data_IF_143741859719
#
_entry.id   IF_143741859719
#
_cell.length_a   1.000
_cell.length_b   1.000
_cell.length_c   1.000
_cell.angle_alpha   90.00
_cell.angle_beta   90.00
_cell.angle_gamma   90.00
#
_symmetry.space_group_name_H-M   'P 1'
#
loop_
_entity.id
_entity.type
_entity.pdbx_description
1 polymer ?
#
# COMPACT_ATOMS: atom_id res chain seq x y z
N UNK A 1 -20.01 -25.98 12.71
CA UNK A 1 -18.99 -25.17 12.93
C UNK A 1 -17.82 -24.81 11.89
N UNK A 2 -18.22 -24.44 11.20
CA UNK A 2 -17.17 -24.36 9.83
C UNK A 2 -17.40 -22.59 9.33
N UNK A 3 -17.89 -21.85 9.95
CA UNK A 3 -18.61 -20.84 9.20
C UNK A 3 -17.33 -19.42 9.07
N UNK A 4 -16.27 -19.71 10.33
CA UNK A 4 -15.52 -18.56 10.05
C UNK A 4 -14.49 -18.26 9.55
N UNK A 5 -14.09 -19.91 8.84
CA UNK A 5 -12.80 -20.01 7.88
C UNK A 5 -12.59 -19.34 6.72
N UNK A 6 -11.83 -18.62 6.33
CA UNK A 6 -11.61 -18.16 4.76
C UNK A 6 -10.44 -19.11 4.22
N UNK A 7 -11.12 -19.38 2.92
CA UNK A 7 -9.93 -20.60 1.89
C UNK A 7 -8.98 -20.02 1.04
N UNK A 8 -8.10 -20.45 1.36
CA UNK A 8 -7.17 -20.05 0.36
C UNK A 8 -7.83 -20.83 -1.54
N UNK A 9 -7.30 -19.61 -2.17
CA UNK A 9 -7.65 -20.18 -3.58
C UNK A 9 -6.92 -20.84 -4.21
N UNK A 10 -7.31 -21.72 -5.10
CA UNK A 10 -6.45 -22.63 -5.61
C UNK A 10 -6.19 -21.81 -7.04
N UNK A 11 -4.63 -22.57 -7.32
CA UNK A 11 -3.76 -21.94 -8.65
C UNK A 11 -4.46 -22.31 -9.59
N UNK A 12 -5.58 -22.93 -10.15
CA UNK A 12 -6.05 -23.58 -10.71
C UNK A 12 -7.17 -24.67 -10.73
N UNK A 13 -8.92 -24.50 -10.69
CA UNK A 13 -9.46 -25.77 -10.52
C UNK A 13 -10.62 -26.06 -11.49
N UNK A 14 -10.20 -27.15 -12.28
CA UNK A 14 -11.05 -27.35 -13.50
C UNK A 14 -12.66 -27.43 -12.62
N UNK A 15 -12.86 -27.37 -11.78
CA UNK A 15 -14.31 -27.76 -10.97
C UNK A 15 -14.82 -26.27 -10.81
N UNK A 16 -14.20 -25.38 -11.15
CA UNK A 16 -14.94 -23.96 -10.19
C UNK A 16 -15.87 -23.37 -11.36
N UNK A 17 -17.04 -22.96 -10.44
CA UNK A 17 -18.10 -21.82 -11.11
C UNK A 17 -17.58 -20.73 -12.10
N UNK A 18 -18.02 -21.39 -13.32
CA UNK A 18 -18.21 -20.34 -14.79
C UNK A 18 -19.05 -18.68 -14.73
N UNK A 19 -20.01 -18.67 -14.22
CA UNK A 19 -21.25 -17.93 -13.89
C UNK A 19 -20.85 -16.85 -12.86
N UNK A 20 -20.27 -15.65 -13.54
CA UNK A 20 -19.80 -14.76 -12.81
C UNK A 20 -20.82 -13.97 -12.11
N UNK A 21 -22.44 -14.00 -12.09
CA UNK A 21 -23.10 -13.38 -11.55
C UNK A 21 -23.21 -14.03 -9.88
N UNK A 22 -22.42 -14.96 -9.73
CA UNK A 22 -22.31 -16.28 -8.66
C UNK A 22 -20.92 -16.05 -7.60
N UNK A 23 -20.04 -15.21 -8.85
CA UNK A 23 -18.51 -14.79 -7.85
C UNK A 23 -18.88 -13.96 -6.58
N UNK A 24 -17.74 -14.16 -5.74
CA UNK A 24 -18.03 -13.47 -4.60
C UNK A 24 -16.15 -13.25 -3.99
N UNK A 25 -16.25 -12.34 -3.25
CA UNK A 25 -14.67 -11.74 -2.97
C UNK A 25 -13.90 -12.82 -2.14
N UNK A 26 -14.34 -13.80 -1.71
CA UNK A 26 -14.39 -14.74 -0.47
C UNK A 26 -14.71 -15.97 -0.49
N UNK A 27 -13.96 -16.75 -0.73
CA UNK A 27 -15.16 -18.46 -0.72
C UNK A 27 -15.89 -18.68 -1.74
N UNK A 28 -15.38 -18.18 -3.10
CA UNK A 28 -16.19 -18.36 -3.94
C UNK A 28 -15.46 -19.54 -4.57
N UNK A 29 -16.35 -20.26 -5.57
CA UNK A 29 -15.56 -21.64 -5.79
C UNK A 29 -15.16 -21.31 -7.32
N UNK A 30 -13.47 -20.34 -7.33
CA UNK A 30 -13.07 -19.95 -8.69
C UNK A 30 -12.54 -20.79 -9.44
N UNK A 31 -12.50 -20.98 -10.85
CA UNK A 31 -11.52 -21.44 -11.60
C UNK A 31 -10.01 -21.22 -11.32
N UNK A 32 -10.25 -19.80 -11.14
CA UNK A 32 -8.84 -18.76 -10.64
C UNK A 32 -8.14 -18.46 -12.45
N UNK A 33 -9.23 -18.38 -13.40
CA UNK A 33 -9.05 -17.91 -14.92
C UNK A 33 -9.26 -16.28 -14.50
N UNK A 34 -8.08 -15.58 -15.18
CA UNK A 34 -8.35 -14.48 -15.70
C UNK A 34 -9.43 -14.15 -16.81
N UNK A 35 -10.67 -13.88 -16.82
CA UNK A 35 -11.75 -13.29 -17.75
C UNK A 35 -11.76 -11.90 -17.69
N UNK A 36 -11.19 -10.99 -18.32
CA UNK A 36 -11.76 -9.43 -17.79
C UNK A 36 -12.94 -9.09 -18.67
N UNK A 37 -13.60 -9.80 -19.86
CA UNK A 37 -14.59 -9.18 -20.52
C UNK A 37 -15.71 -10.04 -20.13
N UNK A 38 -15.75 -10.75 -18.80
CA UNK A 38 -16.54 -11.19 -18.11
C UNK A 38 -16.36 -10.58 -16.70
N UNK A 39 -17.24 -9.34 -16.17
CA UNK A 39 -16.64 -9.16 -14.66
C UNK A 39 -17.84 -9.21 -13.48
N UNK A 40 -17.46 -9.54 -12.29
CA UNK A 40 -19.11 -9.16 -11.42
C UNK A 40 -18.54 -7.56 -11.11
N UNK A 41 -17.54 -7.26 -10.25
CA UNK A 41 -17.11 -5.72 -10.18
C UNK A 41 -16.60 -5.12 -11.12
N UNK A 42 -17.63 -4.05 -11.95
CA UNK A 42 -17.39 -3.62 -12.75
C UNK A 42 -16.29 -2.62 -13.02
N UNK A 43 -16.10 -1.90 -12.03
CA UNK A 43 -15.51 -1.13 -11.51
C UNK A 43 -14.01 -0.98 -11.71
N UNK A 44 -13.58 -2.37 -11.75
CA UNK A 44 -12.22 -2.84 -11.39
C UNK A 44 -11.72 -2.68 -13.18
N UNK A 45 -13.20 -2.22 -14.38
CA UNK A 45 -12.19 -1.77 -15.59
C UNK A 45 -11.49 -0.07 -15.57
N UNK A 46 -12.76 0.56 -14.76
CA UNK A 46 -11.74 1.55 -14.51
C UNK A 46 -10.59 2.41 -13.70
N UNK A 47 -10.84 1.40 -12.26
CA UNK A 47 -9.55 1.25 -11.34
C UNK A 47 -8.24 0.72 -12.60
N UNK A 48 -8.37 -0.45 -13.08
CA UNK A 48 -7.33 -0.71 -14.09
C UNK A 48 -6.57 0.02 -14.68
N UNK A 49 -7.78 1.14 -15.76
CA UNK A 49 -7.11 2.34 -16.57
C UNK A 49 -6.63 3.52 -15.77
N UNK A 50 -7.18 3.80 -14.67
CA UNK A 50 -6.45 4.55 -13.42
C UNK A 50 -5.29 4.54 -13.43
N UNK A 51 -4.99 2.93 -12.48
CA UNK A 51 -4.00 3.06 -11.59
C UNK A 51 -2.73 2.56 -12.86
N UNK A 52 -3.10 2.29 -14.00
CA UNK A 52 -2.10 2.33 -15.36
C UNK A 52 -1.28 3.53 -16.08
N UNK A 53 -2.97 4.58 -16.33
CA UNK A 53 -2.19 5.91 -16.54
C UNK A 53 -1.57 6.56 -15.99
N UNK A 54 -0.80 5.92 -14.47
CA UNK A 54 -0.58 6.42 -13.53
C UNK A 54 1.09 6.36 -13.62
N UNK A 55 1.45 5.16 -14.31
CA UNK A 55 2.76 4.73 -14.43
C UNK A 55 3.65 5.81 -14.40
N UNK A 56 4.52 6.04 -13.77
CA UNK A 56 6.02 6.63 -13.74
C UNK A 56 7.16 5.90 -12.87
N UNK A 57 8.02 6.75 -12.96
CA UNK A 57 9.46 6.07 -12.31
C UNK A 57 10.49 7.08 -11.88
N UNK A 58 10.65 6.81 -10.44
CA UNK A 58 11.29 7.90 -9.69
C UNK A 58 12.44 8.42 -10.30
N UNK A 59 13.53 7.84 -10.93
CA UNK A 59 14.66 8.51 -11.33
C UNK A 59 14.38 9.13 -12.13
N UNK A 60 13.28 9.67 -12.90
CA UNK A 60 13.38 10.21 -13.60
C UNK A 60 12.87 11.87 -13.12
N UNK A 61 12.77 11.87 -11.81
CA UNK A 61 12.33 13.20 -10.91
C UNK A 61 13.75 13.99 -10.62
N UNK A 62 14.12 14.97 -10.72
CA UNK A 62 15.15 15.77 -10.67
C UNK A 62 15.70 16.30 -9.08
N UNK A 63 16.14 15.83 -8.35
CA UNK A 63 16.52 15.95 -6.93
C UNK A 63 17.90 16.94 -6.65
N UNK A 64 18.36 17.50 -7.85
CA UNK A 64 19.58 18.24 -7.71
C UNK A 64 19.75 19.44 -6.38
N UNK A 65 18.23 20.41 -6.46
CA UNK A 65 17.67 21.13 -5.62
C UNK A 65 18.26 20.68 -4.49
N UNK A 66 17.34 19.40 -3.96
CA UNK A 66 16.98 18.82 -2.17
C UNK A 66 18.25 18.58 -2.04
N UNK A 67 19.20 17.59 -2.61
CA UNK A 67 20.62 17.57 -2.71
C UNK A 67 21.36 18.76 -1.65
N UNK A 68 20.66 19.87 -2.44
CA UNK A 68 21.38 21.27 -1.55
C UNK A 68 20.60 22.05 -0.76
N UNK A 69 19.39 21.42 -0.55
CA UNK A 69 18.13 22.41 0.54
C UNK A 69 18.58 21.42 1.86
N UNK A 70 18.47 19.93 1.51
CA UNK A 70 18.62 19.05 2.79
C UNK A 70 19.76 19.31 4.08
N UNK A 71 20.83 19.54 3.62
CA UNK A 71 21.85 19.93 4.49
C UNK A 71 21.57 21.35 5.18
N UNK A 72 20.85 22.51 4.75
CA UNK A 72 20.27 23.76 4.87
C UNK A 72 18.96 23.63 5.80
N UNK A 73 18.08 22.59 5.95
CA UNK A 73 17.18 22.02 6.87
C UNK A 73 17.67 23.04 8.03
N UNK A 74 16.71 23.46 8.81
CA UNK A 74 16.57 23.59 10.16
C UNK A 74 16.75 22.29 11.16
N UNK A 75 17.14 22.26 12.22
CA UNK A 75 17.20 21.22 12.90
C UNK A 75 15.98 20.36 12.99
N UNK A 76 15.22 20.78 13.29
CA UNK A 76 13.59 20.35 13.93
C UNK A 76 12.99 20.24 12.27
N UNK A 77 13.04 20.21 10.99
CA UNK A 77 12.60 20.25 9.28
C UNK A 77 13.56 18.80 9.50
N UNK A 78 14.41 18.72 9.73
CA UNK A 78 15.53 17.93 9.40
C UNK A 78 14.74 16.14 10.06
N UNK A 79 14.70 16.94 11.46
CA UNK A 79 14.76 15.74 12.16
C UNK A 79 12.94 15.37 11.88
N UNK A 80 12.32 16.26 11.24
CA UNK A 80 11.08 15.34 11.33
C UNK A 80 10.97 15.10 9.92
N UNK A 81 11.67 15.14 8.37
CA UNK A 81 11.96 14.75 7.25
C UNK A 81 12.59 13.19 7.82
N UNK A 82 13.79 13.29 8.44
CA UNK A 82 13.95 11.79 8.79
C UNK A 82 13.15 10.87 9.39
N UNK A 83 12.37 10.89 10.77
CA UNK A 83 11.56 10.48 11.25
C UNK A 83 10.10 9.62 9.86
N UNK A 84 9.59 10.75 9.57
CA UNK A 84 8.54 10.81 8.50
C UNK A 84 9.34 9.61 7.72
N UNK A 85 10.16 10.23 6.98
CA UNK A 85 10.81 9.28 5.61
C UNK A 85 10.92 7.86 5.91
N UNK A 86 11.47 7.41 7.07
CA UNK A 86 11.91 6.54 7.67
C UNK A 86 10.44 5.82 8.31
N UNK A 87 9.32 6.34 8.77
CA UNK A 87 8.12 5.77 8.60
C UNK A 87 7.65 5.59 7.56
N UNK A 88 7.41 6.38 6.48
CA UNK A 88 6.88 5.61 5.48
C UNK A 88 7.49 4.62 4.49
N UNK A 89 8.71 4.66 5.16
CA UNK A 89 9.76 3.57 3.53
C UNK A 89 9.05 2.05 4.60
N UNK A 90 8.70 2.41 6.01
CA UNK A 90 8.43 1.47 6.79
C UNK A 90 6.73 0.26 6.27
N UNK A 91 6.17 1.70 6.17
CA UNK A 91 4.82 1.40 5.51
C UNK A 91 4.44 0.67 4.29
N UNK A 92 5.48 1.82 3.43
CA UNK A 92 5.64 0.57 1.62
C UNK A 92 6.11 -0.62 1.73
N UNK A 93 6.82 -0.97 2.61
CA UNK A 93 7.59 -1.85 2.79
C UNK A 93 6.79 -2.99 3.20
N UNK A 94 5.90 -2.65 4.54
CA UNK A 94 4.67 -3.83 5.14
C UNK A 94 3.75 -4.03 3.89
N UNK A 95 3.57 -3.20 3.12
CA UNK A 95 2.21 -3.14 1.70
C UNK A 95 2.76 -4.01 1.05
N UNK A 96 4.02 -3.91 0.52
CA UNK A 96 4.40 -4.47 -0.45
C UNK A 96 4.55 -5.99 -0.59
N UNK A 97 5.15 -6.49 1.43
CA UNK A 97 4.55 -8.20 2.09
C UNK A 97 3.70 -8.49 2.36
N UNK A 98 2.64 -8.05 2.08
CA UNK A 98 1.35 -8.12 3.03
C UNK A 98 0.15 -8.02 1.96
N UNK A 99 0.34 -7.15 0.59
CA UNK A 99 -0.84 -6.99 -0.10
C UNK A 99 -1.12 -8.87 -0.68
N UNK A 100 0.03 -9.80 -1.06
CA UNK A 100 0.22 -10.48 -1.38
C UNK A 100 -0.30 -12.14 -0.48
N UNK A 101 -0.79 -11.70 0.58
CA UNK A 101 -1.24 -12.50 1.59
C UNK A 101 -2.39 -12.82 1.72
N UNK A 102 -3.09 -10.86 1.29
CA UNK A 102 -4.50 -10.43 1.16
C UNK A 102 -4.94 -11.39 -0.18
N UNK A 103 -4.43 -11.13 -1.32
CA UNK A 103 -4.42 -11.52 -2.46
C UNK A 103 -5.33 -12.88 -2.30
N UNK A 104 -4.17 -14.14 -1.75
CA UNK A 104 -4.54 -15.30 -1.74
C UNK A 104 -5.68 -15.89 -1.14
N UNK A 105 -6.41 -15.20 -0.58
CA UNK A 105 -7.74 -15.30 0.27
C UNK A 105 -9.02 -14.79 -1.15
N UNK A 106 -8.53 -13.25 -2.02
CA UNK A 106 -9.89 -13.02 -3.00
C UNK A 106 -10.10 -13.70 -3.84
N UNK A 107 -10.85 -14.58 -4.06
CA UNK A 107 -11.66 -15.19 -5.09
C UNK A 107 -11.94 -14.88 -6.39
N UNK A 108 -11.78 -13.31 -6.39
CA UNK A 108 -12.83 -12.86 -7.63
C UNK A 108 -11.13 -12.49 -8.30
N UNK A 109 -10.89 -12.60 -9.06
CA UNK A 109 -9.75 -12.67 -9.96
C UNK A 109 -9.47 -10.79 -10.97
N UNK A 110 -10.33 -10.28 -10.85
CA UNK A 110 -10.44 -9.30 -11.30
C UNK A 110 -10.16 -8.11 -10.28
N UNK A 111 -10.43 -8.74 -8.89
CA UNK A 111 -9.55 -7.31 -7.74
C UNK A 111 -8.23 -8.01 -7.65
N UNK A 112 -7.92 -9.09 -7.76
CA UNK A 112 -6.74 -10.18 -7.67
C UNK A 112 -5.59 -8.84 -8.93
N UNK A 113 -6.19 -8.51 -9.64
CA UNK A 113 -5.56 -8.25 -10.83
C UNK A 113 -5.24 -6.48 -10.05
N UNK A 114 -6.46 -5.60 -9.51
CA UNK A 114 -5.63 -4.39 -9.31
C UNK A 114 -5.03 -4.68 -7.46
N UNK A 115 -4.95 -5.95 -6.92
CA UNK A 115 -4.19 -5.98 -5.78
C UNK A 115 -2.62 -6.18 -6.12
N UNK A 116 -2.75 -6.54 -7.32
CA UNK A 116 -0.89 -6.81 -8.25
C UNK A 116 -0.75 -5.78 -8.62
N UNK A 117 -1.64 -5.33 -8.97
CA UNK A 117 -0.85 -3.67 -9.73
C UNK A 117 -0.75 -2.72 -8.46
N UNK A 118 -1.58 -3.07 -7.11
CA UNK A 118 -1.11 -1.68 -6.10
C UNK A 118 0.65 -2.48 -5.46
N UNK A 119 0.96 -3.89 -5.23
CA UNK A 119 1.82 -4.52 -5.03
C UNK A 119 2.87 -3.96 -6.40
N UNK A 120 2.75 -3.50 -6.83
CA UNK A 120 3.89 -3.34 -7.91
C UNK A 120 3.89 -1.83 -7.59
N UNK A 121 2.89 -0.83 -7.72
CA UNK A 121 3.10 1.05 -7.20
C UNK A 121 3.79 0.94 -5.41
N UNK A 122 3.33 0.12 -4.88
CA UNK A 122 3.94 0.02 -3.53
C UNK A 122 5.51 -0.65 -3.58
N UNK A 123 6.27 -1.32 -4.52
CA UNK A 123 7.38 -1.92 -4.93
C UNK A 123 7.89 0.02 -5.37
N UNK A 124 7.45 0.76 -6.26
CA UNK A 124 7.61 1.69 -6.61
C UNK A 124 8.20 2.53 -5.92
N UNK A 125 7.12 3.25 -4.92
CA UNK A 125 7.27 3.37 -3.53
C UNK A 125 8.62 3.45 -2.40
N UNK A 126 8.47 2.13 -2.51
CA UNK A 126 9.68 1.74 -1.54
C UNK A 126 10.72 2.07 -2.26
N UNK A 127 11.00 2.15 -3.44
CA UNK A 127 12.47 2.45 -4.86
C UNK A 127 12.57 4.10 -4.59
N UNK A 128 11.73 4.90 -4.70
CA UNK A 128 11.63 6.28 -4.92
C UNK A 128 12.33 6.43 -3.43
N UNK A 129 11.32 6.05 -2.43
CA UNK A 129 12.42 6.55 -1.25
C UNK A 129 13.80 6.36 -0.95
N UNK A 130 14.15 4.84 -1.50
CA UNK A 130 15.30 4.22 -1.45
C UNK A 130 16.83 5.26 -2.66
N UNK A 131 15.75 6.12 -3.42
CA UNK A 131 16.23 7.26 -4.44
C UNK A 131 16.49 8.62 -3.82
N UNK A 132 15.45 8.43 -3.21
CA UNK A 132 15.42 10.31 -2.67
C UNK A 132 16.46 9.78 -1.18
N UNK A 133 16.95 9.14 -0.84
CA UNK A 133 17.60 8.76 0.54
C UNK A 133 19.07 8.44 -0.08
N UNK A 134 19.51 7.85 -1.47
CA UNK A 134 20.96 8.03 -1.68
C UNK A 134 21.49 9.15 -2.70
N UNK A 135 20.20 10.18 -2.87
CA UNK A 135 20.75 11.39 -3.23
C UNK A 135 20.85 12.66 -2.87
N UNK A 136 20.46 12.70 -1.52
CA UNK A 136 20.05 13.36 -0.72
C UNK A 136 21.20 13.07 0.69
N UNK A 137 21.35 12.06 0.99
CA UNK A 137 22.62 11.77 2.21
C UNK A 137 23.61 10.41 1.82
N UNK A 138 24.65 11.10 3.02
CA UNK A 138 25.62 9.74 3.12
C UNK A 138 25.30 8.73 2.93
N UNK A 139 25.83 7.47 2.75
CA UNK A 139 25.55 6.10 3.12
C UNK A 139 25.45 6.02 4.46
N UNK A 140 26.29 6.42 5.69
CA UNK A 140 25.95 6.20 6.84
C UNK A 140 24.62 7.15 7.28
N UNK A 141 24.10 8.74 6.75
CA UNK A 141 22.73 8.90 7.15
C UNK A 141 21.80 8.54 6.64
N UNK A 142 21.90 7.28 5.74
CA UNK A 142 20.80 6.30 4.73
C UNK A 142 20.52 5.77 5.90
N UNK A 143 21.48 5.17 6.35
CA UNK A 143 21.54 3.74 7.30
C UNK A 143 20.54 4.09 8.54
N UNK A 144 20.99 5.69 9.07
CA UNK A 144 20.66 5.58 10.19
C UNK A 144 19.09 6.09 10.42
N UNK A 145 18.81 6.91 9.03
CA UNK A 145 17.24 7.25 8.94
C UNK A 145 16.49 5.35 8.52
N UNK A 146 17.37 4.58 7.86
CA UNK A 146 16.22 3.31 7.12
C UNK A 146 15.86 2.40 8.35
N UNK A 147 16.79 2.54 9.59
CA UNK A 147 16.43 1.83 11.00
C UNK A 147 16.79 2.97 11.96
N UNK A 148 15.89 4.33 12.20
CA UNK A 148 15.91 4.84 13.50
C UNK A 148 14.98 4.22 13.99
N UNK A 149 14.32 3.52 13.84
CA UNK A 149 13.04 2.91 14.57
C UNK A 149 13.84 1.99 15.91
N UNK A 150 15.12 1.36 15.48
CA UNK A 150 16.07 0.78 16.40
C UNK A 150 16.22 1.95 17.57
N UNK A 151 16.76 3.18 17.57
CA UNK A 151 16.55 4.01 18.63
C UNK A 151 15.46 5.03 19.22
N UNK A 152 14.56 4.73 17.99
CA UNK A 152 13.34 5.85 18.65
C UNK A 152 11.96 4.88 19.29
N UNK A 153 12.28 4.78 20.23
CA UNK A 153 10.62 3.79 20.67
C UNK A 153 9.52 4.06 20.20
N UNK A 154 9.05 5.74 20.30
CA UNK A 154 8.04 5.62 19.72
C UNK A 154 7.54 4.94 17.99
N UNK A 155 8.87 5.27 17.54
CA UNK A 155 8.92 4.63 16.04
C UNK A 155 8.24 2.97 16.11
N UNK A 156 9.80 2.33 16.95
CA UNK A 156 9.19 0.95 17.08
C UNK A 156 7.72 0.62 17.14
N UNK A 157 6.96 1.27 18.70
CA UNK A 157 6.04 1.09 19.18
C UNK A 157 4.92 1.60 17.83
N UNK A 158 4.90 2.00 17.05
CA UNK A 158 4.17 2.67 15.95
C UNK A 158 4.72 1.42 14.66
N UNK A 159 6.01 1.28 14.59
CA UNK A 159 5.70 -0.16 13.70
C UNK A 159 5.44 -1.43 14.22
N UNK A 160 4.97 -1.82 15.48
CA UNK A 160 4.72 -3.21 16.41
C UNK A 160 3.11 -3.18 16.39
N UNK A 161 2.52 -2.21 16.30
CA UNK A 161 1.02 -1.88 16.44
C UNK A 161 0.56 -2.25 14.74
N UNK A 162 1.01 -1.35 14.06
CA UNK A 162 0.89 -1.56 12.72
C UNK A 162 0.78 -3.24 12.36
N UNK A 163 2.08 -4.00 12.22
CA UNK A 163 2.73 -5.00 12.31
C UNK A 163 1.88 -6.14 12.66
N UNK A 164 1.63 -5.76 14.06
CA UNK A 164 0.64 -6.76 14.70
C UNK A 164 -0.39 -7.15 14.14
N UNK A 165 -1.50 -5.93 13.56
CA UNK A 165 -2.53 -6.29 12.41
C UNK A 165 -2.84 -7.08 11.68
N UNK A 166 -1.51 -6.61 10.97
CA UNK A 166 -1.49 -7.73 9.74
C UNK A 166 -0.92 -9.14 9.82
N UNK A 167 0.20 -9.39 11.26
CA UNK A 167 0.70 -10.59 11.73
C UNK A 167 -0.42 -11.74 11.72
N UNK A 168 -1.61 -10.93 12.47
CA UNK A 168 -2.69 -11.25 13.02
C UNK A 168 -3.05 -12.48 11.80
N UNK A 169 -3.66 -11.64 10.83
CA UNK A 169 -4.33 -11.95 9.57
C UNK A 169 -3.49 -13.52 9.59
N UNK A 170 -2.04 -12.70 9.05
CA UNK A 170 -1.18 -14.25 8.34
C UNK A 170 -1.13 -15.56 9.34
N UNK A 171 -1.59 -14.98 11.25
CA UNK A 171 -1.55 -16.13 11.63
C UNK A 171 -2.91 -16.78 11.82
N UNK A 172 -3.96 -16.20 11.99
CA UNK A 172 -5.35 -16.95 11.85
C UNK A 172 -6.21 -17.13 10.42
N UNK A 173 -5.59 -16.33 9.79
CA UNK A 173 -6.58 -16.76 8.50
C UNK A 173 -8.16 -16.75 8.64
N UNK A 174 -8.65 -16.43 9.42
CA UNK A 174 -10.55 -15.91 9.74
C UNK A 174 -11.25 -14.66 9.01
N UNK A 175 -12.31 -14.94 9.02
CA UNK A 175 -12.94 -13.68 8.23
C UNK A 175 -12.78 -12.53 9.27
N UNK A 176 -12.41 -12.36 10.27
CA UNK A 176 -12.47 -11.92 11.69
C UNK A 176 -10.82 -10.75 11.15
N UNK A 177 -9.78 -11.46 11.08
CA UNK A 177 -9.11 -11.48 11.29
C UNK A 177 -8.56 -10.90 9.61
N UNK A 178 -9.52 -10.74 8.59
CA UNK A 178 -9.13 -11.11 7.40
C UNK A 178 -10.39 -9.46 7.24
N UNK A 179 -11.24 -9.20 7.83
CA UNK A 179 -12.01 -7.96 7.91
C UNK A 179 -10.94 -7.01 8.56
N UNK A 180 -10.12 -7.07 10.25
CA UNK A 180 -9.27 -6.15 10.56
C UNK A 180 -8.43 -5.69 9.39
N UNK A 181 -7.72 -6.85 8.62
CA UNK A 181 -6.44 -6.30 7.93
C UNK A 181 -6.83 -5.46 6.48
N UNK A 182 -7.86 -5.81 6.27
CA UNK A 182 -8.97 -4.64 4.64
C UNK A 182 -8.80 -2.69 5.67
N UNK A 183 -9.04 -3.33 6.93
CA UNK A 183 -9.65 -2.24 7.61
C UNK A 183 -8.30 -1.25 8.08
N UNK A 184 -7.39 -2.34 8.20
CA UNK A 184 -6.01 -1.42 8.68
C UNK A 184 -5.53 -1.43 7.42
N UNK A 185 -5.61 -1.93 6.21
CA UNK A 185 -4.97 -1.18 5.06
C UNK A 185 -5.53 -0.01 4.64
N UNK A 186 -6.97 -0.05 4.82
CA UNK A 186 -7.85 1.50 4.26
C UNK A 186 -7.50 2.35 5.43
N UNK A 187 -7.06 2.43 6.48
CA UNK A 187 -6.49 3.29 7.29
C UNK A 187 -5.02 3.77 7.19
N UNK A 188 -4.24 2.41 6.89
CA UNK A 188 -2.97 3.03 6.24
C UNK A 188 -2.52 3.71 4.88
N UNK A 189 -3.61 3.43 3.64
CA UNK A 189 -3.73 4.14 2.84
C UNK A 189 -4.47 5.49 3.25
N UNK A 190 -5.23 5.70 3.99
CA UNK A 190 -6.65 6.87 3.92
C UNK A 190 -5.70 8.09 5.01
N UNK A 191 -4.80 7.43 6.23
CA UNK A 191 -4.49 8.32 6.91
C UNK A 191 -2.93 8.73 7.51
N UNK A 192 -2.51 7.54 7.46
CA UNK A 192 -0.99 7.53 8.05
C UNK A 192 -0.01 8.09 6.81
N UNK A 193 -0.44 7.81 5.39
CA UNK A 193 0.28 8.17 4.21
C UNK A 193 0.25 9.90 4.27
N UNK A 194 -1.49 9.83 4.37
CA UNK A 194 -1.76 11.45 4.42
C UNK A 194 -1.01 12.35 5.46
N UNK A 195 -1.03 11.99 6.34
CA UNK A 195 0.12 12.77 7.24
C UNK A 195 1.28 12.68 7.22
N UNK A 196 2.02 11.51 6.21
CA UNK A 196 3.11 12.30 6.33
C UNK A 196 3.44 12.72 5.16
N UNK A 197 2.61 13.28 3.76
CA UNK A 197 2.58 13.94 2.81
C UNK A 197 2.55 15.36 3.70
N UNK A 198 1.85 15.84 4.08
CA UNK A 198 1.33 17.30 4.41
C UNK A 198 2.98 18.10 4.96
N UNK A 199 3.80 16.98 5.30
CA UNK A 199 4.67 17.50 5.89
C UNK A 199 5.85 18.14 4.81
N UNK A 200 5.88 16.99 3.42
CA UNK A 200 6.30 17.37 2.27
C UNK A 200 5.94 18.16 1.51
N UNK A 201 4.87 18.70 1.73
CA UNK A 201 3.79 20.08 0.99
C UNK A 201 4.33 21.29 1.60
N UNK A 202 4.25 21.02 3.25
CA UNK A 202 4.34 22.18 3.88
C UNK A 202 6.09 22.51 3.54
N UNK A 203 6.84 21.41 3.60
CA UNK A 203 8.85 22.30 2.49
C UNK A 203 8.35 23.03 1.28
N UNK A 204 7.91 22.33 0.68
CA UNK A 204 7.70 22.82 -0.88
C UNK A 204 6.88 24.24 -0.93
N UNK A 205 5.98 24.31 -0.08
CA UNK A 205 5.16 25.75 0.15
C UNK A 205 6.40 27.03 0.83
N UNK A 206 7.33 25.97 1.12
CA UNK A 206 8.06 27.01 1.59
C UNK A 206 9.98 27.15 0.56
N UNK A 207 9.50 26.49 -0.20
CA UNK A 207 10.44 26.61 -1.65
C UNK A 207 11.84 25.70 -0.87
N UNK A 208 11.29 24.67 -0.28
CA UNK A 208 12.41 23.58 -0.21
C UNK A 208 11.99 22.05 -0.77
N UNK A 209 12.84 21.45 -0.88
CA UNK A 209 12.67 19.64 -1.02
C UNK A 209 12.02 19.62 -2.19
N UNK A 210 12.01 20.45 -3.44
CA UNK A 210 10.93 20.39 -4.34
C UNK A 210 11.11 18.86 -5.15
N UNK A 211 12.43 18.60 -5.53
CA UNK A 211 11.74 16.80 -6.24
C UNK A 211 11.37 16.11 -5.01
N UNK A 212 11.45 15.69 -3.94
CA UNK A 212 11.07 15.14 -3.03
C UNK A 212 9.07 15.73 -2.55
N UNK A 213 8.48 16.39 -2.67
CA UNK A 213 7.65 16.64 -3.15
C UNK A 213 7.15 16.20 -4.08
N UNK A 214 7.80 16.32 -5.16
CA UNK A 214 7.38 15.58 -6.62
C UNK A 214 6.86 14.41 -6.52
N UNK A 215 8.38 13.65 -5.96
CA UNK A 215 7.89 11.98 -5.50
C UNK A 215 6.82 11.59 -4.55
N UNK A 216 6.17 12.46 -3.60
CA UNK A 216 4.98 12.39 -2.97
C UNK A 216 3.91 13.04 -3.58
N UNK A 217 3.84 13.62 -4.20
CA UNK A 217 2.75 13.67 -5.45
C UNK A 217 2.62 12.71 -5.92
N UNK A 218 3.03 12.16 -6.81
CA UNK A 218 3.24 10.60 -7.51
C UNK A 218 2.23 9.02 -6.62
N UNK A 219 2.98 9.73 -5.09
CA UNK A 219 3.04 8.37 -4.31
C UNK A 219 1.36 8.85 -4.12
N UNK A 220 1.14 10.09 -3.21
CA UNK A 220 -0.57 10.33 -3.02
C UNK A 220 -1.26 10.43 -4.14
N UNK A 221 -0.85 10.10 -5.17
CA UNK A 221 -2.08 10.17 -6.47
C UNK A 221 -2.44 8.43 -6.85
N UNK A 222 -1.44 7.79 -6.39
CA UNK A 222 -1.53 6.34 -6.28
C UNK A 222 -2.12 6.02 -5.30
N UNK A 223 -1.78 6.33 -3.72
CA UNK A 223 -2.85 6.23 -2.87
C UNK A 223 -4.34 6.09 -3.03
N UNK A 224 -4.52 7.44 -3.84
CA UNK A 224 -6.09 7.48 -3.69
C UNK A 224 -6.99 6.72 -4.85
N UNK A 225 -6.18 6.06 -5.68
CA UNK A 225 -6.85 4.77 -6.29
C UNK A 225 -6.65 3.79 -5.04
N UNK A 226 -5.67 3.40 -4.44
CA UNK A 226 -5.54 2.55 -3.40
C UNK A 226 -6.35 2.61 -2.40
N UNK A 227 -6.69 3.69 -1.82
CA UNK A 227 -7.79 3.77 -0.66
C UNK A 227 -9.31 3.58 -1.40
N UNK A 228 -9.57 3.84 -2.60
CA UNK A 228 -10.42 3.40 -3.39
C UNK A 228 -11.12 2.40 -3.48
N UNK A 229 -9.91 1.36 -3.91
CA UNK A 229 -10.47 -0.16 -3.89
C UNK A 229 -10.31 -0.63 -2.95
N UNK A 230 -10.07 -0.63 -1.51
CA UNK A 230 -9.97 -1.10 -0.47
C UNK A 230 -11.00 -0.32 0.21
N UNK A 231 -12.11 0.82 0.14
CA UNK A 231 -13.03 1.15 0.41
C UNK A 231 -14.15 0.28 -0.31
N UNK A 232 -14.01 -0.05 -2.18
CA UNK A 232 -14.74 -0.69 -2.60
C UNK A 232 -14.87 -2.26 -2.37
N UNK A 233 -13.79 -3.14 -1.47
CA UNK A 233 -13.60 -4.32 -1.54
C UNK A 233 -14.37 -4.40 0.56
N UNK A 234 -14.12 -3.22 0.72
CA UNK A 234 -15.38 -3.44 2.60
C UNK A 234 -16.80 -3.19 2.18
N UNK A 235 -17.07 -2.52 1.02
CA UNK A 235 -18.62 -2.42 0.60
C UNK A 235 -18.88 -3.43 -0.16
N UNK A 236 -18.71 -4.42 -0.56
CA UNK A 236 -18.98 -5.17 -1.73
C UNK A 236 -18.47 -6.58 -0.03
N UNK A 237 -17.88 -7.07 0.71
CA UNK A 237 -17.30 -7.53 1.61
C UNK A 237 -19.19 -7.20 2.76
N UNK A 238 -19.42 -5.87 2.86
CA UNK A 238 -20.36 -5.96 3.73
C UNK A 238 -21.82 -6.42 3.20
N UNK A 239 -21.81 -6.66 1.92
CA UNK A 239 -23.15 -7.44 0.96
C UNK A 239 -23.04 -8.54 0.94
N UNK A 240 -22.25 -9.31 0.84
CA UNK A 240 -21.70 -10.69 0.81
C UNK A 240 -21.84 -11.21 2.03
N UNK A 241 -20.69 -10.90 3.12
CA UNK A 241 -20.77 -11.29 4.45
C UNK A 241 -21.50 -10.06 5.65
N UNK A 242 -22.35 -9.78 5.54
CA UNK A 242 -23.27 -9.02 6.40
C UNK A 242 -22.88 -9.17 7.80
N UNK A 243 -22.62 -11.07 8.42
CA UNK A 243 -22.33 -10.83 9.76
C UNK A 243 -21.15 -10.31 10.52
#
# INVERSE_FOLDING_TARGET
MQTDQINRKPLFNPEGDIDVRNRRLINFNTTNINDFNNMKYNWVSDWYRQAMNNFWVPEEINLNQDKSDYPRLSLAEKTAYDKILSFLVYLDSLQSANLPNISQYITANEVNLCLSIQTFQECIHSQSYSYMLDSICSPEQRNDILYQWKTDEHLLKRNEFIGELYNEFVAKQDKQAFLRVCIANFILEGVYFYSGFMFFYNLARNGKMPGSVQEIRYINRDESTHLWLFRNILVELQKEEPE
#
